data_IF_838474485754
#
_entry.id   IF_838474485754
#
_cell.length_a   1.000
_cell.length_b   1.000
_cell.length_c   1.000
_cell.angle_alpha   90.00
_cell.angle_beta   90.00
_cell.angle_gamma   90.00
#
_symmetry.space_group_name_H-M   'P 1'
#
loop_
_entity.id
_entity.type
_entity.pdbx_description
1 polymer ?
#
# COMPACT_ATOMS: atom_id res chain seq x y z
N UNK A 1 15.63 -25.21 -14.53
CA UNK A 1 16.47 -24.73 -13.16
C UNK A 1 16.38 -22.95 -13.47
N UNK A 2 15.61 -22.23 -13.14
CA UNK A 2 15.44 -21.02 -13.43
C UNK A 2 17.02 -20.47 -12.80
N UNK A 3 17.53 -20.14 -13.39
CA UNK A 3 18.69 -18.91 -12.61
C UNK A 3 18.47 -17.93 -12.71
N UNK A 4 18.00 -17.35 -11.18
CA UNK A 4 17.60 -16.19 -10.64
C UNK A 4 18.56 -15.49 -10.97
N UNK A 5 18.97 -14.39 -12.09
CA UNK A 5 20.19 -13.68 -12.58
C UNK A 5 20.64 -12.84 -11.30
N UNK A 6 21.03 -12.19 -11.33
CA UNK A 6 21.85 -10.64 -10.04
C UNK A 6 20.81 -10.12 -10.23
N UNK A 7 19.69 -9.87 -9.32
CA UNK A 7 19.06 -8.45 -8.84
C UNK A 7 19.67 -7.36 -9.37
N UNK A 8 19.97 -6.75 -10.12
CA UNK A 8 21.05 -5.48 -10.99
C UNK A 8 21.15 -4.62 -9.40
N UNK A 9 22.38 -4.15 -9.56
CA UNK A 9 22.92 -3.21 -8.44
C UNK A 9 21.96 -1.83 -8.52
N UNK A 10 20.63 -1.72 -8.03
CA UNK A 10 20.08 -0.64 -7.48
C UNK A 10 20.42 -0.62 -5.99
N UNK A 11 21.64 0.80 -5.92
CA UNK A 11 21.60 1.14 -4.93
C UNK A 11 20.90 1.30 -3.81
N UNK A 12 20.94 1.07 -2.83
CA UNK A 12 20.65 0.97 -1.50
C UNK A 12 20.45 2.64 -1.24
N UNK A 13 19.29 3.75 -1.73
CA UNK A 13 19.76 4.81 -1.69
C UNK A 13 19.44 5.04 0.07
N UNK A 14 20.17 5.13 1.01
CA UNK A 14 20.18 4.96 2.28
C UNK A 14 19.14 5.89 2.77
N UNK A 15 17.84 4.92 3.04
CA UNK A 15 17.10 5.96 4.09
C UNK A 15 17.17 7.25 4.71
N UNK A 16 17.00 8.05 3.83
CA UNK A 16 17.20 9.53 4.39
C UNK A 16 15.72 10.04 5.39
N UNK A 17 15.57 10.04 6.44
CA UNK A 17 14.15 10.59 7.25
C UNK A 17 14.12 11.38 6.91
N UNK A 18 14.97 12.79 6.26
CA UNK A 18 14.82 14.11 5.55
C UNK A 18 14.15 14.46 4.55
N UNK A 19 13.98 13.68 3.56
CA UNK A 19 12.83 13.59 2.71
C UNK A 19 11.66 13.42 3.02
N UNK A 20 11.23 14.42 3.43
CA UNK A 20 9.70 14.92 3.25
C UNK A 20 8.81 14.99 1.93
N UNK A 21 8.68 13.97 1.46
CA UNK A 21 7.78 14.08 0.47
C UNK A 21 6.32 14.21 0.64
N UNK A 22 5.60 15.34 0.56
CA UNK A 22 4.72 14.94 0.62
C UNK A 22 3.52 13.89 0.08
N UNK A 23 2.09 13.66 0.25
CA UNK A 23 1.40 12.13 -0.09
C UNK A 23 1.87 11.84 -1.90
N UNK A 24 2.35 10.98 -2.31
CA UNK A 24 2.82 11.01 -3.72
C UNK A 24 1.25 11.40 -4.37
N UNK A 25 1.36 11.44 -5.68
CA UNK A 25 0.30 11.92 -6.58
C UNK A 25 -0.06 10.81 -6.39
N UNK A 26 -0.80 10.13 -6.68
CA UNK A 26 -1.47 8.72 -6.59
C UNK A 26 -1.88 8.39 -8.01
N UNK A 27 -2.52 9.59 -8.76
CA UNK A 27 -2.99 9.30 -10.48
C UNK A 27 -1.77 8.96 -11.31
N UNK A 28 -0.45 9.36 -10.77
CA UNK A 28 0.18 9.66 -11.81
C UNK A 28 0.97 8.07 -11.07
N UNK A 29 1.39 7.77 -10.01
CA UNK A 29 2.21 6.36 -9.66
C UNK A 29 1.60 5.28 -9.43
N UNK A 30 0.46 4.95 -9.41
CA UNK A 30 -0.27 4.20 -8.94
C UNK A 30 -1.95 3.73 -9.95
N UNK A 31 -2.27 2.55 -9.89
CA UNK A 31 -3.15 2.40 -10.66
C UNK A 31 -3.68 1.47 -10.31
N UNK A 32 -5.35 1.45 -10.51
CA UNK A 32 -6.52 0.38 -9.35
C UNK A 32 -6.60 -0.98 -10.59
N UNK A 33 -6.61 -2.00 -10.42
CA UNK A 33 -6.50 -2.73 -11.59
C UNK A 33 -7.52 -3.93 -11.12
N UNK A 34 -7.86 -5.05 -11.99
CA UNK A 34 -8.39 -6.04 -11.40
C UNK A 34 -7.38 -7.13 -10.80
N UNK A 35 -7.20 -7.58 -9.65
CA UNK A 35 -6.44 -8.94 -9.19
C UNK A 35 -7.45 -10.14 -9.21
N UNK A 36 -6.81 -10.78 -9.84
CA UNK A 36 -7.33 -12.15 -9.70
C UNK A 36 -7.18 -13.00 -8.41
N UNK A 37 -6.90 -12.75 -7.47
CA UNK A 37 -6.58 -13.03 -5.55
C UNK A 37 -7.94 -12.58 -5.16
N UNK A 38 -8.06 -10.97 -5.23
CA UNK A 38 -8.61 -10.25 -4.34
C UNK A 38 -9.58 -8.87 -5.40
N UNK A 39 -10.61 -9.22 -6.03
CA UNK A 39 -11.36 -8.43 -7.06
C UNK A 39 -10.13 -7.09 -7.67
N UNK A 40 -10.01 -5.83 -6.99
CA UNK A 40 -9.59 -5.07 -7.15
C UNK A 40 -8.03 -4.61 -6.42
N UNK A 41 -6.87 -4.76 -7.35
CA UNK A 41 -5.52 -4.74 -6.30
C UNK A 41 -4.71 -3.26 -6.55
N UNK A 42 -4.03 -2.18 -6.20
CA UNK A 42 -3.32 -1.26 -6.55
C UNK A 42 -2.08 -1.21 -6.25
N UNK A 43 -1.35 -0.84 -8.05
CA UNK A 43 -0.64 -1.25 -8.43
C UNK A 43 0.84 -0.31 -8.75
N UNK A 44 2.12 0.18 -8.83
CA UNK A 44 2.72 1.05 -9.07
C UNK A 44 3.26 1.47 -10.95
N UNK A 45 2.48 2.46 -11.20
CA UNK A 45 3.17 2.62 -12.44
C UNK A 45 4.30 3.00 -12.97
N UNK A 46 5.33 3.25 -11.62
CA UNK A 46 6.32 4.37 -11.90
C UNK A 46 7.23 3.42 -11.15
N UNK A 47 8.46 3.50 -10.78
CA UNK A 47 9.44 3.58 -9.69
C UNK A 47 9.31 4.64 -8.72
N UNK A 48 8.94 3.97 -7.52
CA UNK A 48 8.39 4.75 -6.37
C UNK A 48 9.62 4.63 -5.23
N UNK A 49 10.37 5.68 -4.95
CA UNK A 49 11.74 6.21 -4.24
C UNK A 49 11.48 5.98 -3.00
N UNK A 50 12.57 4.93 -2.24
CA UNK A 50 12.36 4.80 -0.80
C UNK A 50 11.81 6.15 0.10
N UNK A 51 11.17 5.13 1.05
CA UNK A 51 10.76 6.54 1.88
C UNK A 51 9.41 7.55 1.90
N UNK A 52 8.87 7.12 0.46
CA UNK A 52 7.90 7.71 -0.02
C UNK A 52 6.43 7.61 0.68
N UNK A 53 5.94 8.75 1.06
CA UNK A 53 4.60 8.64 1.78
C UNK A 53 3.34 8.21 0.59
N UNK A 54 2.86 7.00 0.24
CA UNK A 54 2.29 6.15 -0.90
C UNK A 54 0.47 7.19 -1.00
N UNK A 55 -0.32 6.36 -0.08
CA UNK A 55 -1.45 7.32 0.55
C UNK A 55 -1.77 6.71 1.79
N UNK A 56 -2.56 7.57 2.43
CA UNK A 56 -3.16 7.80 3.63
C UNK A 56 -4.44 6.75 3.51
N UNK A 57 -4.51 5.93 4.33
CA UNK A 57 -5.71 5.37 5.04
C UNK A 57 -6.60 5.66 5.10
N UNK A 58 -7.46 6.10 4.43
CA UNK A 58 -8.71 6.92 4.74
C UNK A 58 -10.05 6.06 4.45
N UNK A 59 -10.54 6.73 5.54
CA UNK A 59 -11.98 5.47 6.22
C UNK A 59 -12.84 6.64 6.89
N UNK A 60 -13.97 5.86 7.55
CA UNK A 60 -14.78 6.74 8.51
C UNK A 60 -14.13 6.38 9.39
N UNK A 61 -14.27 6.92 10.53
CA UNK A 61 -13.61 7.05 11.93
C UNK A 61 -14.41 7.09 12.64
N UNK A 62 -15.02 5.24 12.90
CA UNK A 62 -16.82 5.12 13.84
C UNK A 62 -16.15 4.83 15.24
N UNK A 63 -16.61 5.01 15.67
CA UNK A 63 -16.97 4.41 17.30
C UNK A 63 -16.78 3.15 17.55
N UNK A 64 -16.45 2.52 18.96
CA UNK A 64 -16.40 1.08 18.97
C UNK A 64 -17.57 0.21 19.09
N UNK A 65 -18.97 1.18 19.60
CA UNK A 65 -19.97 0.52 19.48
C UNK A 65 -20.68 0.20 17.88
N UNK A 66 -20.25 1.76 17.04
CA UNK A 66 -20.69 1.34 15.93
C UNK A 66 -19.89 0.44 15.09
N UNK A 67 -18.91 0.11 15.12
CA UNK A 67 -17.90 -1.34 14.86
C UNK A 67 -18.28 -2.72 15.13
N UNK A 68 -18.86 -2.64 15.91
CA UNK A 68 -19.63 -3.44 16.92
C UNK A 68 -21.01 -4.30 16.25
N UNK A 69 -21.73 -2.81 15.73
CA UNK A 69 -22.95 -2.99 15.16
C UNK A 69 -23.04 -3.03 13.32
N UNK A 70 -21.95 -3.01 13.30
CA UNK A 70 -21.76 -3.11 11.61
C UNK A 70 -20.97 -4.51 11.68
N UNK A 71 -20.65 -5.35 12.72
CA UNK A 71 -19.95 -6.48 12.36
C UNK A 71 -20.36 -6.84 13.66
N UNK A 72 -21.16 -7.65 14.27
CA UNK A 72 -21.49 -8.60 15.24
C UNK A 72 -20.75 -9.54 15.23
N UNK A 73 -19.74 -9.66 16.48
CA UNK A 73 -18.80 -10.46 16.35
C UNK A 73 -19.47 -12.14 16.72
N UNK A 74 -19.50 -12.45 15.44
CA UNK A 74 -20.13 -14.02 15.37
C UNK A 74 -18.96 -15.28 16.36
N UNK A 75 -18.73 -14.56 17.81
CA UNK A 75 -17.79 -15.05 18.43
C UNK A 75 -18.77 -15.72 19.38
N UNK A 76 -20.37 -16.29 19.12
CA UNK A 76 -21.00 -17.88 19.66
C UNK A 76 -19.98 -18.83 19.91
N UNK A 77 -19.44 -18.59 20.89
CA UNK A 77 -18.46 -20.45 21.21
C UNK A 77 -19.45 -20.60 22.56
#
# INVERSE_FOLDING_TARGET
>A
MATCGPLGAGGAARYNPGMQNGPLNAERYLAVRTSAIHGRGVYARRPIPAGTRIIEYRGERITVDEAEARYPDDFSG
#
